data_IF_547703318703
#
_entry.id   IF_547703318703
#
_cell.length_a   1.000
_cell.length_b   1.000
_cell.length_c   1.000
_cell.angle_alpha   90.00
_cell.angle_beta   90.00
_cell.angle_gamma   90.00
#
_symmetry.space_group_name_H-M   'P 1'
#
loop_
_entity.id
_entity.type
_entity.pdbx_description
1 polymer ?
#
# COMPACT_ATOMS: atom_id res chain seq x y z
N UNK A 1 -3.28 -2.78 5.76
CA UNK A 1 -4.20 -4.19 6.83
C UNK A 1 -4.76 -4.98 6.21
N UNK A 2 -4.54 -6.68 6.31
CA UNK A 2 -5.22 -7.17 5.48
C UNK A 2 -5.84 -8.10 6.78
N UNK A 3 -7.05 -8.87 6.09
CA UNK A 3 -7.59 -9.98 6.77
C UNK A 3 -7.17 -11.28 6.62
N UNK A 4 -6.98 -11.62 7.18
CA UNK A 4 -6.09 -13.15 7.13
C UNK A 4 -7.00 -14.49 6.73
N UNK A 5 -7.20 -14.80 5.32
CA UNK A 5 -7.84 -15.81 5.20
C UNK A 5 -6.39 -17.02 4.98
N UNK A 6 -7.04 -18.61 5.73
CA UNK A 6 -6.56 -19.77 5.95
C UNK A 6 -6.20 -20.30 4.41
N UNK A 7 -7.43 -20.43 3.51
CA UNK A 7 -8.01 -20.86 2.66
C UNK A 7 -8.07 -20.02 1.21
N UNK A 8 -8.25 -18.90 1.06
CA UNK A 8 -8.40 -17.88 0.31
C UNK A 8 -7.49 -16.70 0.05
N UNK A 9 -7.95 -15.89 -0.92
CA UNK A 9 -6.88 -14.38 -0.52
C UNK A 9 -7.37 -13.92 0.18
N UNK A 10 -6.35 -13.23 0.92
CA UNK A 10 -6.13 -11.90 2.37
C UNK A 10 -7.31 -10.65 2.02
N UNK A 11 -8.22 -10.48 2.28
CA UNK A 11 -9.04 -9.24 1.97
C UNK A 11 -8.25 -7.93 2.34
N UNK A 12 -8.38 -7.01 1.48
CA UNK A 12 -7.56 -5.47 2.13
C UNK A 12 -8.77 -4.52 3.17
N UNK A 13 -8.62 -4.58 4.20
CA UNK A 13 -9.03 -3.83 5.48
C UNK A 13 -8.93 -2.24 5.23
N UNK A 14 -7.59 -2.03 4.50
CA UNK A 14 -6.83 -0.36 4.21
C UNK A 14 -5.41 -0.19 4.29
N UNK A 15 -4.85 1.07 4.67
CA UNK A 15 -3.76 1.45 4.05
C UNK A 15 -3.21 2.79 5.01
N UNK A 16 -1.71 2.63 6.02
CA UNK A 16 -1.81 4.08 6.46
C UNK A 16 -0.41 4.06 6.37
N UNK A 17 -0.28 5.76 6.57
CA UNK A 17 1.10 5.98 5.86
C UNK A 17 2.07 6.62 7.03
N UNK A 18 3.31 6.29 7.58
CA UNK A 18 4.08 6.80 8.11
C UNK A 18 5.44 7.08 7.55
N UNK A 19 6.18 8.75 7.48
CA UNK A 19 7.40 8.59 6.54
C UNK A 19 8.61 7.92 7.53
N UNK A 20 9.59 7.39 7.29
CA UNK A 20 10.63 6.31 7.62
C UNK A 20 11.25 7.45 8.24
N UNK A 21 11.62 9.05 8.10
CA UNK A 21 12.03 9.73 8.81
C UNK A 21 11.45 10.22 10.13
N UNK A 22 10.24 9.61 10.65
CA UNK A 22 9.85 9.66 11.56
C UNK A 22 9.50 8.36 12.75
N UNK A 23 10.33 7.46 11.86
CA UNK A 23 10.46 6.46 12.49
C UNK A 23 12.06 6.15 13.24
N UNK A 24 11.98 6.30 14.62
CA UNK A 24 12.96 6.26 15.83
C UNK A 24 14.13 5.28 15.12
N UNK A 25 15.16 5.65 15.32
CA UNK A 25 16.35 4.18 14.58
C UNK A 25 16.79 4.11 13.15
N UNK A 26 15.64 4.49 12.41
CA UNK A 26 15.69 4.38 10.99
C UNK A 26 16.67 5.20 10.23
N UNK A 27 16.89 6.13 10.96
CA UNK A 27 18.13 7.17 10.67
C UNK A 27 19.51 7.03 11.08
N UNK A 28 19.43 5.62 11.51
CA UNK A 28 21.31 5.06 11.93
C UNK A 28 21.53 5.79 13.13
N UNK A 29 20.76 6.80 14.36
CA UNK A 29 21.37 7.92 15.30
C UNK A 29 20.63 6.36 16.00
N UNK A 30 21.53 6.07 17.52
CA UNK A 30 20.94 5.58 18.48
C UNK A 30 20.32 6.01 19.19
N UNK A 31 19.27 5.51 19.61
CA UNK A 31 18.13 5.58 20.14
C UNK A 31 17.70 5.35 21.70
N UNK A 32 17.70 5.72 22.20
CA UNK A 32 17.94 5.83 23.68
C UNK A 32 16.61 5.67 24.13
N UNK A 33 15.45 4.91 24.85
CA UNK A 33 14.20 5.60 25.81
C UNK A 33 13.16 5.02 24.87
N UNK A 34 13.25 3.69 24.58
CA UNK A 34 11.93 3.10 23.76
C UNK A 34 10.72 2.89 24.81
N UNK A 35 11.19 3.08 26.46
CA UNK A 35 9.89 3.25 27.06
C UNK A 35 8.80 5.01 27.33
N UNK A 36 10.03 5.29 26.47
CA UNK A 36 9.03 6.97 26.53
C UNK A 36 8.69 7.32 25.31
N UNK A 37 8.66 6.12 24.33
CA UNK A 37 7.99 6.63 23.09
C UNK A 37 6.40 7.08 22.99
N UNK A 38 5.89 7.84 22.59
CA UNK A 38 4.76 8.71 22.34
C UNK A 38 3.85 7.33 21.24
N UNK A 39 2.74 7.38 21.35
CA UNK A 39 2.47 6.25 20.58
C UNK A 39 1.60 7.34 18.81
N UNK A 40 1.68 6.66 18.03
CA UNK A 40 1.58 7.39 17.29
C UNK A 40 0.05 6.98 16.43
N UNK A 41 -0.79 7.78 16.40
CA UNK A 41 -2.23 7.46 15.60
C UNK A 41 -1.91 7.34 14.23
N UNK A 42 -2.24 6.19 13.42
CA UNK A 42 -2.08 6.22 12.16
C UNK A 42 -3.56 6.17 11.80
N UNK A 43 -4.50 6.80 11.00
CA UNK A 43 -5.75 6.71 10.79
C UNK A 43 -5.62 5.64 9.47
N UNK A 44 -6.48 4.61 9.33
CA UNK A 44 -6.84 4.01 7.79
C UNK A 44 -7.63 4.37 7.21
N UNK A 45 -6.60 4.57 5.46
CA UNK A 45 -7.41 5.13 4.57
C UNK A 45 -7.60 3.70 3.49
N UNK A 46 -7.91 3.97 2.31
CA UNK A 46 -8.46 3.72 1.28
C UNK A 46 -8.23 4.19 0.15
N UNK A 47 -7.07 3.52 -0.84
CA UNK A 47 -6.55 3.51 -1.98
C UNK A 47 -8.19 4.73 -2.86
N UNK A 48 -7.73 6.14 -3.14
CA UNK A 48 -8.42 6.88 -3.92
C UNK A 48 -8.61 6.18 -5.53
N UNK A 49 -9.46 5.88 -6.09
CA UNK A 49 -9.86 5.18 -7.05
C UNK A 49 -9.08 5.92 -8.47
N UNK A 50 -8.59 7.34 -8.22
CA UNK A 50 -8.27 8.11 -9.14
C UNK A 50 -6.30 7.86 -8.89
N UNK A 51 -6.13 7.66 -7.62
CA UNK A 51 -4.52 7.63 -7.33
C UNK A 51 -4.11 6.75 -8.39
N UNK A 52 -3.72 6.63 -9.53
CA UNK A 52 -3.15 5.54 -10.46
C UNK A 52 -1.55 6.14 -10.30
N UNK A 53 -0.96 5.91 -9.60
CA UNK A 53 0.66 6.63 -9.65
C UNK A 53 1.18 5.05 -10.29
N UNK A 54 1.17 3.90 -9.10
CA UNK A 54 1.65 2.64 -9.62
C UNK A 54 1.39 2.19 -11.04
N UNK A 55 -0.21 2.23 -11.08
CA UNK A 55 -0.94 1.75 -12.72
C UNK A 55 -0.32 2.27 -13.56
N UNK A 56 -0.12 3.47 -13.26
CA UNK A 56 0.21 4.10 -14.68
C UNK A 56 2.03 4.14 -15.28
N UNK A 57 2.35 3.95 -14.17
CA UNK A 57 4.10 3.62 -14.59
C UNK A 57 3.88 1.82 -15.96
N UNK A 58 2.94 0.96 -14.73
CA UNK A 58 2.35 0.00 -15.65
C UNK A 58 1.87 0.05 -17.03
N UNK A 59 1.01 0.95 -16.57
CA UNK A 59 0.30 0.92 -18.03
C UNK A 59 1.22 1.75 -19.49
N UNK A 60 2.16 2.37 -19.13
CA UNK A 60 3.19 3.21 -19.99
C UNK A 60 4.51 2.34 -20.41
N UNK A 61 4.15 0.76 -19.77
CA UNK A 61 5.28 -0.36 -20.72
C UNK A 61 4.31 -1.16 -21.07
N UNK A 62 4.85 -0.68 -22.39
CA UNK A 62 3.56 -1.39 -23.77
C UNK A 62 3.92 -2.58 -24.39
N UNK A 63 5.28 -2.23 -24.07
CA UNK A 63 6.40 -3.35 -24.40
C UNK A 63 6.39 -4.94 -23.36
N UNK A 64 5.65 -4.21 -21.98
CA UNK A 64 5.58 -5.94 -20.98
C UNK A 64 4.19 -6.55 -21.32
N UNK A 65 3.88 -7.30 -22.01
CA UNK A 65 2.88 -8.13 -21.75
C UNK A 65 2.24 -8.45 -21.00
N UNK A 66 2.94 -8.74 -19.29
CA UNK A 66 2.39 -9.21 -18.22
C UNK A 66 2.04 -7.85 -17.56
N UNK A 67 2.93 -6.50 -17.73
CA UNK A 67 2.52 -5.80 -17.18
C UNK A 67 0.92 -4.87 -17.81
N UNK A 68 1.31 -5.23 -19.31
CA UNK A 68 -0.31 -4.94 -20.08
C UNK A 68 -1.73 -5.77 -19.75
N UNK A 69 -0.99 -7.18 -19.31
CA UNK A 69 -2.20 -8.32 -18.85
C UNK A 69 -2.82 -8.04 -17.34
N UNK A 70 -2.26 -7.34 -16.71
CA UNK A 70 -2.05 -7.12 -15.12
C UNK A 70 -3.32 -5.98 -14.79
N UNK A 71 -3.00 -4.46 -15.90
CA UNK A 71 -3.48 -3.64 -16.26
C UNK A 71 -4.97 -3.69 -16.40
N UNK A 72 -5.41 -4.52 -17.50
CA UNK A 72 -6.65 -5.58 -18.15
C UNK A 72 -7.62 -6.12 -17.04
N UNK A 73 -6.87 -6.90 -16.57
CA UNK A 73 -7.43 -7.63 -14.91
C UNK A 73 -7.89 -6.08 -14.18
N UNK A 74 -6.92 -5.98 -13.47
CA UNK A 74 -7.12 -4.78 -12.52
C UNK A 74 -8.32 -3.55 -13.10
N UNK A 75 -8.04 -3.05 -13.52
CA UNK A 75 -9.23 -2.39 -14.71
C UNK A 75 -10.89 -2.92 -14.85
N UNK A 76 -10.67 -4.45 -14.59
CA UNK A 76 -12.03 -4.53 -14.65
C UNK A 76 -12.96 -4.71 -13.61
N UNK A 77 -11.75 -5.19 -12.14
CA UNK A 77 -12.21 -5.58 -10.85
C UNK A 77 -12.98 -3.90 -10.72
N UNK A 78 -12.10 -3.08 -10.48
CA UNK A 78 -12.17 -1.65 -10.42
C UNK A 78 -13.66 -1.39 -10.86
N UNK A 79 -14.13 -1.54 -12.20
CA UNK A 79 -15.51 -1.44 -12.52
C UNK A 79 -16.14 -2.02 -12.18
N UNK A 80 -16.19 -3.24 -11.29
CA UNK A 80 -17.27 -4.33 -10.97
C UNK A 80 -17.33 -3.81 -9.28
N UNK A 81 -16.44 -2.80 -8.43
CA UNK A 81 -16.32 -2.65 -7.48
C UNK A 81 -17.02 -0.96 -7.47
N UNK A 82 -17.62 -0.79 -8.65
CA UNK A 82 -17.99 1.01 -8.26
C UNK A 82 -19.47 0.37 -8.63
#
# INVERSE_FOLDING_TARGET
VMDHDLVFQNDFGGEAFLPLADVHGVDGKEVSGYDALSITSLPLTHPKVSDHGALDVLKKRTWDSKAQEFIKKRSKIEQQAT
#
